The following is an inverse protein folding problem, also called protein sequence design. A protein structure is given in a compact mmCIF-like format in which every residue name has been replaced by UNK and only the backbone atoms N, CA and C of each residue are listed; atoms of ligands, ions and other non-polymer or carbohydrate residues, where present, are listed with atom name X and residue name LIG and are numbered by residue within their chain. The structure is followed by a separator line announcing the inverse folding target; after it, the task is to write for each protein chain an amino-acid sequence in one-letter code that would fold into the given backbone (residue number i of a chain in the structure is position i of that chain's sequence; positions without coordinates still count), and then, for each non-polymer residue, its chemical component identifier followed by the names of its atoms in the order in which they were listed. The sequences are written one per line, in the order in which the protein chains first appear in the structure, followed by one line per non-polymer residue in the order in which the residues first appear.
data_IF_502953206458
#
_entry.id   IF_502953206458
#
_cell.length_a   1.000
_cell.length_b   1.000
_cell.length_c   1.000
_cell.angle_alpha   90.00
_cell.angle_beta   90.00
_cell.angle_gamma   90.00
#
_symmetry.space_group_name_H-M   'P 1'
#
loop_
_entity.id
_entity.type
_entity.pdbx_description
1 polymer ?
#
# COMPACT_ATOMS: atom_id res chain seq x y z
N UNK A 1 6.22 -30.36 6.14
CA UNK A 1 6.65 -29.08 7.25
C UNK A 1 5.82 -28.02 6.60
N UNK A 2 4.25 -27.96 6.81
CA UNK A 2 3.93 -27.03 5.88
C UNK A 2 3.84 -25.84 7.23
N UNK A 3 3.74 -24.61 7.02
CA UNK A 3 4.28 -23.20 7.93
C UNK A 3 2.83 -22.77 8.40
N UNK A 4 2.54 -23.60 9.25
CA UNK A 4 1.61 -23.27 10.57
C UNK A 4 1.77 -22.50 10.98
N UNK A 5 2.41 -21.66 10.77
CA UNK A 5 3.26 -20.42 11.92
C UNK A 5 2.09 -19.59 11.44
N UNK A 6 2.51 -18.91 9.96
CA UNK A 6 2.37 -17.73 9.45
C UNK A 6 0.75 -17.36 9.27
N UNK A 7 -0.20 -18.59 9.19
CA UNK A 7 -1.64 -17.96 8.93
C UNK A 7 -2.52 -17.29 9.76
N UNK A 8 -1.51 -17.12 11.12
CA UNK A 8 -2.61 -15.74 12.42
C UNK A 8 -1.68 -14.81 11.69
N UNK A 9 -0.85 -14.23 11.24
CA UNK A 9 -0.91 -12.91 11.09
C UNK A 9 -1.20 -12.74 9.53
N UNK A 10 -2.07 -13.17 9.09
CA UNK A 10 -2.73 -12.47 7.81
C UNK A 10 -4.59 -12.16 8.70
N UNK A 11 -5.06 -10.65 8.04
CA UNK A 11 -4.24 -9.39 7.54
C UNK A 11 -3.55 -8.51 8.09
N UNK A 12 -2.22 -8.93 8.22
CA UNK A 12 -1.30 -7.62 8.83
C UNK A 12 -1.06 -6.43 7.89
N UNK A 13 -1.59 -5.14 8.67
CA UNK A 13 -0.78 -3.94 8.20
C UNK A 13 0.70 -3.38 7.86
N UNK A 14 1.52 -4.30 8.37
CA UNK A 14 2.69 -4.09 8.25
C UNK A 14 3.27 -4.25 7.24
N UNK A 15 3.04 -4.72 6.13
CA UNK A 15 3.85 -5.13 4.97
C UNK A 15 3.14 -3.93 3.60
N UNK A 16 1.42 -3.52 3.74
CA UNK A 16 1.22 -2.57 3.65
C UNK A 16 1.97 -1.32 4.01
N UNK A 17 1.78 -1.27 5.15
CA UNK A 17 2.38 0.23 5.74
C UNK A 17 3.90 0.58 5.56
N UNK A 18 4.61 -0.96 5.23
CA UNK A 18 6.10 -0.81 4.91
C UNK A 18 6.14 -0.46 3.95
N UNK A 19 5.79 -0.92 2.46
CA UNK A 19 5.75 -0.52 1.56
C UNK A 19 5.25 0.95 1.52
N UNK A 20 4.69 1.30 2.05
CA UNK A 20 4.09 2.43 2.12
C UNK A 20 5.37 3.91 2.56
N UNK A 21 5.64 2.94 3.33
CA UNK A 21 6.72 3.87 3.84
C UNK A 21 8.35 4.20 2.86
N UNK A 22 8.26 3.55 1.97
CA UNK A 22 9.37 3.50 0.90
C UNK A 22 9.04 4.42 0.04
N UNK A 23 7.32 4.38 -0.21
CA UNK A 23 7.32 5.25 -1.55
C UNK A 23 7.26 6.57 -1.34
N UNK A 24 6.91 6.85 0.26
CA UNK A 24 7.21 8.15 1.04
C UNK A 24 8.91 8.96 1.35
N UNK A 25 9.33 7.94 1.22
CA UNK A 25 10.69 8.13 1.68
C UNK A 25 11.17 8.55 -0.05
N UNK A 26 10.59 8.18 -0.72
CA UNK A 26 11.06 8.71 -2.02
C UNK A 26 11.69 8.11 -3.38
N UNK A 27 11.26 6.53 -2.83
CA UNK A 27 11.11 5.75 -3.79
C UNK A 27 10.73 5.74 -4.99
N UNK A 28 11.16 5.08 -6.52
CA UNK A 28 10.64 5.53 -7.42
C UNK A 28 8.74 4.53 -7.96
N UNK A 29 7.97 5.71 -7.78
CA UNK A 29 6.38 5.24 -8.56
C UNK A 29 6.15 5.16 -9.86
N UNK A 30 5.73 4.08 -10.75
CA UNK A 30 5.68 3.93 -11.46
C UNK A 30 4.19 3.24 -11.70
N UNK A 31 3.67 3.46 -13.01
CA UNK A 31 2.31 3.41 -13.20
C UNK A 31 1.81 1.90 -12.17
N UNK A 32 1.78 1.08 -12.53
CA UNK A 32 2.22 -0.46 -12.01
C UNK A 32 1.77 -0.28 -10.54
N UNK A 33 2.64 0.64 -10.07
CA UNK A 33 2.51 0.41 -8.44
C UNK A 33 1.50 1.42 -7.82
N UNK A 34 1.23 2.70 -8.70
CA UNK A 34 0.48 3.55 -8.98
C UNK A 34 -1.26 2.44 -8.89
N UNK A 35 -1.15 1.86 -9.69
CA UNK A 35 -2.54 1.22 -9.65
C UNK A 35 -2.51 0.27 -8.73
N UNK A 36 -1.49 -0.23 -7.84
CA UNK A 36 -1.38 -0.80 -6.67
C UNK A 36 -1.98 0.06 -5.96
N UNK A 37 -1.55 1.06 -5.56
CA UNK A 37 -1.75 2.07 -4.83
C UNK A 37 -3.67 2.51 -4.38
N UNK A 38 -3.92 2.56 -5.76
CA UNK A 38 -5.41 2.80 -5.89
C UNK A 38 -6.07 1.55 -5.84
N UNK A 39 -5.97 0.53 -5.86
CA UNK A 39 -6.62 -0.62 -5.12
C UNK A 39 -6.32 -0.60 -4.08
N UNK A 40 -5.39 -0.55 -3.30
CA UNK A 40 -4.83 -0.73 -1.61
C UNK A 40 -5.98 0.51 -1.28
N UNK A 41 -5.98 1.58 -2.02
CA UNK A 41 -7.09 2.85 -1.04
C UNK A 41 -8.64 2.26 -1.10
N UNK A 42 -8.65 1.08 -1.49
CA UNK A 42 -10.16 1.23 -1.74
C UNK A 42 -10.69 -0.94 -1.11
N UNK A 43 -9.31 -1.28 -0.45
CA UNK A 43 -9.31 -2.16 0.19
C UNK A 43 -9.39 -2.14 1.98
N UNK A 44 -11.11 -2.78 2.06
CA UNK A 44 -11.42 -2.47 2.85
C UNK A 44 -10.70 -3.31 4.22
N UNK A 45 -10.40 -4.50 3.73
CA UNK A 45 -9.26 -5.41 4.41
C UNK A 45 -8.04 -4.76 5.56
N UNK A 46 -7.94 -3.25 5.25
CA UNK A 46 -6.64 -3.00 5.50
C UNK A 46 -7.13 -1.95 6.24
N UNK A 47 -6.69 -1.15 7.55
CA UNK A 47 -7.04 -0.38 8.34
C UNK A 47 -6.95 0.87 7.33
N UNK A 48 -8.02 1.24 7.64
CA UNK A 48 -8.30 3.40 7.85
C UNK A 48 -7.08 4.10 7.46
N UNK A 49 -5.59 3.58 8.47
CA UNK A 49 -4.42 4.18 8.06
C UNK A 49 -3.71 3.92 6.57
N UNK A 50 -3.77 2.80 6.68
CA UNK A 50 -3.03 2.26 5.29
C UNK A 50 -3.54 3.10 4.02
N UNK A 51 -5.40 2.80 4.15
CA UNK A 51 -5.77 3.10 2.84
C UNK A 51 -5.79 4.52 3.00
N UNK A 52 -5.98 5.51 3.73
CA UNK A 52 -5.21 7.06 3.59
C UNK A 52 -4.00 6.90 3.19
N UNK A 53 -3.10 6.65 3.69
CA UNK A 53 -1.39 6.54 3.09
C UNK A 53 -1.49 6.20 1.60
N UNK A 54 -2.20 5.70 1.48
CA UNK A 54 -1.94 4.55 -0.05
C UNK A 54 -2.81 5.52 -1.15
N UNK A 55 -3.52 6.31 -0.46
CA UNK A 55 -4.66 7.10 -1.17
C UNK A 55 -3.87 8.15 -1.73
N UNK A 56 -3.44 8.98 -0.67
CA UNK A 56 -2.39 10.24 -0.72
C UNK A 56 -1.45 10.15 -1.69
N UNK A 57 -0.92 9.31 -1.67
CA UNK A 57 0.59 8.67 -2.50
C UNK A 57 -0.04 8.57 -4.27
N UNK A 58 -1.69 7.90 -4.34
CA UNK A 58 -1.73 7.75 -5.44
C UNK A 58 -2.35 8.89 -6.02
N UNK A 59 -2.93 9.88 -5.24
CA UNK A 59 -4.01 11.37 -5.90
C UNK A 59 -1.85 11.91 -5.90
N UNK A 60 -1.11 12.23 -5.07
CA UNK A 60 -0.12 13.04 -5.77
C UNK A 60 0.64 12.85 -7.07
N UNK A 61 0.72 11.13 -7.38
CA UNK A 61 1.24 10.67 -7.79
C UNK A 61 0.28 10.88 -9.27
N UNK A 62 -0.84 11.35 -9.53
CA UNK A 62 -1.83 11.66 -10.63
C UNK A 62 -1.83 13.08 -10.99
N UNK A 63 -1.90 13.36 -9.75
CA UNK A 63 -1.39 15.27 -10.04
C UNK A 63 -0.30 15.39 -10.45
N UNK A 64 1.16 14.50 -10.42
CA UNK A 64 2.26 15.07 -11.15
C UNK A 64 2.54 14.76 -12.46
N UNK A 65 1.53 13.81 -13.30
CA UNK A 65 1.19 13.62 -14.20
C UNK A 65 -0.17 14.14 -15.10
N UNK A 66 -0.27 14.89 -15.82
CA UNK A 66 -1.24 15.45 -16.37
C UNK A 66 -2.01 14.65 -17.64
#
# INVERSE_FOLDING_TARGET
MVLEGLAVYWPSDYWPSLAISWLEDGFALDDEIAGLLEAASANKGWSQQVRHRAFALWVKWKRARP
#
